data_IF_591970797299
#
_entry.id   IF_591970797299
#
_cell.length_a   1.000
_cell.length_b   1.000
_cell.length_c   1.000
_cell.angle_alpha   90.00
_cell.angle_beta   90.00
_cell.angle_gamma   90.00
#
_symmetry.space_group_name_H-M   'P 1'
#
loop_
_entity.id
_entity.type
_entity.pdbx_description
1 polymer ?
#
# COMPACT_ATOMS: atom_id res chain seq x y z
N UNK A 1 -19.69 -9.49 -10.34
CA UNK A 1 -19.38 -10.06 -9.37
C UNK A 1 -17.85 -10.04 -8.74
N UNK A 2 -16.61 -10.08 -9.64
CA UNK A 2 -15.24 -9.29 -8.97
C UNK A 2 -15.71 -8.19 -7.96
N UNK A 3 -16.47 -6.98 -8.56
CA UNK A 3 -15.87 -5.88 -8.18
C UNK A 3 -17.07 -6.36 -6.96
N UNK A 4 -17.77 -6.46 -6.43
CA UNK A 4 -18.32 -6.69 -5.59
C UNK A 4 -18.03 -7.64 -4.21
N UNK A 5 -17.01 -8.46 -4.47
CA UNK A 5 -16.40 -9.40 -3.87
C UNK A 5 -14.91 -8.66 -3.26
N UNK A 6 -14.62 -7.41 -4.28
CA UNK A 6 -13.52 -7.09 -3.81
C UNK A 6 -13.66 -5.86 -3.05
N UNK A 7 -14.64 -5.32 -3.13
CA UNK A 7 -15.30 -3.74 -2.34
C UNK A 7 -16.18 -4.40 -1.00
N UNK A 8 -16.82 -6.15 -1.04
CA UNK A 8 -16.70 -6.51 0.46
C UNK A 8 -15.54 -6.61 1.09
N UNK A 9 -14.54 -7.44 0.87
CA UNK A 9 -13.50 -7.53 1.22
C UNK A 9 -12.38 -5.95 1.93
N UNK A 10 -12.89 -5.10 0.93
CA UNK A 10 -12.06 -3.53 1.51
C UNK A 10 -13.08 -3.20 2.41
N UNK A 11 -13.98 -3.25 2.53
CA UNK A 11 -15.39 -2.85 3.25
C UNK A 11 -15.16 -3.72 4.81
N UNK A 12 -15.22 -4.93 4.63
CA UNK A 12 -14.72 -5.79 5.65
C UNK A 12 -13.19 -4.91 6.23
N UNK A 13 -12.38 -5.19 5.57
CA UNK A 13 -10.91 -4.73 6.03
C UNK A 13 -10.93 -3.05 6.85
N UNK A 14 -11.67 -2.29 6.21
CA UNK A 14 -12.32 -0.90 6.71
C UNK A 14 -12.75 -1.01 7.83
N UNK A 15 -13.92 -1.44 8.13
CA UNK A 15 -14.40 -1.96 9.48
C UNK A 15 -13.51 -2.67 10.57
N UNK A 16 -12.91 -3.80 10.06
CA UNK A 16 -12.18 -4.36 11.52
C UNK A 16 -10.80 -3.24 11.69
N UNK A 17 -10.77 -2.52 10.51
CA UNK A 17 -9.62 -1.37 10.79
C UNK A 17 -9.93 -0.25 12.11
N UNK A 18 -10.91 0.14 12.07
CA UNK A 18 -11.26 0.63 13.09
C UNK A 18 -11.93 0.29 14.47
N UNK A 19 -11.51 -0.98 14.70
CA UNK A 19 -11.61 -2.13 15.91
C UNK A 19 -10.52 -2.46 16.26
N UNK A 20 -9.59 -3.06 14.96
CA UNK A 20 -8.00 -3.03 15.14
C UNK A 20 -6.71 -2.60 14.12
N UNK A 21 -6.70 -1.06 14.44
CA UNK A 21 -6.40 -0.26 13.32
C UNK A 21 -5.16 -1.08 12.83
N UNK A 22 -4.11 -1.91 12.90
CA UNK A 22 -3.22 -2.71 12.22
C UNK A 22 -4.07 -3.68 11.00
N UNK A 23 -4.65 -4.14 11.27
CA UNK A 23 -5.23 -4.62 9.81
C UNK A 23 -5.76 -3.74 8.76
N UNK A 24 -6.13 -2.35 9.01
CA UNK A 24 -5.91 -1.32 8.09
C UNK A 24 -5.01 -1.52 7.68
N UNK A 25 -3.62 -0.97 7.81
CA UNK A 25 -2.45 -1.41 7.46
C UNK A 25 -2.47 -2.76 6.30
N UNK A 26 -2.50 -3.41 7.24
CA UNK A 26 -2.51 -4.52 5.77
C UNK A 26 -3.42 -5.00 4.72
N UNK A 27 -4.71 -4.26 5.07
CA UNK A 27 -5.49 -4.59 3.56
C UNK A 27 -5.28 -3.01 2.88
N UNK A 28 -4.33 -2.15 3.10
CA UNK A 28 -3.61 -0.94 2.62
C UNK A 28 -2.83 -1.27 1.95
N UNK A 29 -1.44 -2.58 2.31
CA UNK A 29 -0.54 -3.02 1.81
C UNK A 29 -0.97 -3.96 0.84
N UNK A 30 -1.76 -4.84 1.17
CA UNK A 30 -2.53 -5.81 0.29
C UNK A 30 -3.01 -5.10 -0.98
N UNK A 31 -3.95 -4.07 -1.00
CA UNK A 31 -4.15 -3.03 -2.29
C UNK A 31 -3.43 -2.42 -3.09
N UNK A 32 -2.19 -2.08 -2.12
CA UNK A 32 -0.60 -0.85 -3.31
C UNK A 32 -0.23 -2.34 -3.53
N UNK A 33 -0.38 -3.05 -3.09
CA UNK A 33 1.06 -4.24 -3.86
C UNK A 33 0.26 -5.24 -5.44
N UNK A 34 -0.93 -5.75 -4.82
CA UNK A 34 -1.60 -6.00 -5.86
C UNK A 34 -2.43 -5.20 -6.92
N UNK A 35 -3.05 -3.78 -6.58
CA UNK A 35 -3.63 -3.47 -7.38
C UNK A 35 -5.21 -3.98 -7.75
N UNK A 36 -6.12 -4.85 -6.99
CA UNK A 36 -6.49 -5.45 -7.82
C UNK A 36 -7.86 -4.75 -8.53
N UNK A 37 -8.27 -3.80 -8.12
CA UNK A 37 -9.16 -2.62 -8.77
C UNK A 37 -8.67 -2.38 -10.11
N UNK A 38 -7.83 -2.67 -10.87
CA UNK A 38 -7.16 -2.86 -11.81
C UNK A 38 -7.53 -4.18 -12.84
N UNK A 39 -8.03 -4.65 -12.32
CA UNK A 39 -8.52 -6.17 -13.19
C UNK A 39 -9.76 -6.34 -13.05
N UNK A 40 -10.80 -4.79 -12.69
CA UNK A 40 -11.87 -5.20 -13.23
C UNK A 40 -12.59 -4.15 -13.51
N UNK A 41 -13.55 -4.30 -13.83
CA UNK A 41 -14.03 -3.49 -15.45
C UNK A 41 -15.52 -2.59 -15.04
N UNK A 42 -15.93 -2.67 -13.49
CA UNK A 42 -16.79 -1.81 -13.03
C UNK A 42 -16.86 -0.60 -12.36
N UNK A 43 -17.56 -0.28 -11.39
CA UNK A 43 -17.09 0.72 -10.42
C UNK A 43 -15.83 0.80 -9.80
N UNK A 44 -15.52 -0.72 -9.15
CA UNK A 44 -14.19 -0.43 -8.36
C UNK A 44 -12.94 -0.33 -9.38
N UNK A 45 -13.33 0.03 -10.49
CA UNK A 45 -11.71 0.39 -11.79
C UNK A 45 -11.43 1.97 -10.85
N UNK A 46 -12.42 2.75 -10.77
CA UNK A 46 -11.89 4.25 -10.58
C UNK A 46 -12.08 4.44 -8.65
N UNK A 47 -12.68 3.86 -8.01
CA UNK A 47 -13.27 4.32 -6.62
C UNK A 47 -11.78 3.42 -5.74
N UNK A 48 -11.34 4.86 -5.39
CA UNK A 48 -10.21 5.27 -4.38
C UNK A 48 -10.25 4.45 -2.94
N UNK A 49 -10.30 3.01 -3.18
CA UNK A 49 -10.59 2.05 -2.43
C UNK A 49 -9.37 1.94 -1.16
N UNK A 50 -7.98 2.03 -2.05
CA UNK A 50 -6.55 1.64 -1.02
C UNK A 50 -6.76 3.45 -0.24
N UNK A 51 -7.15 4.63 -0.74
CA UNK A 51 -7.41 5.71 -0.02
C UNK A 51 -8.54 5.64 1.14
N UNK A 52 -9.47 5.01 0.71
CA UNK A 52 -10.20 4.18 2.22
C UNK A 52 -9.75 3.35 3.28
N UNK A 53 -8.77 2.08 2.71
CA UNK A 53 -8.06 1.78 3.31
C UNK A 53 -6.78 2.51 4.60
N UNK A 54 -5.90 3.47 4.14
CA UNK A 54 -5.56 4.09 4.50
C UNK A 54 -5.88 5.28 5.34
N UNK A 55 -7.07 5.74 5.07
CA UNK A 55 -8.18 6.61 5.85
C UNK A 55 -8.29 5.69 6.97
N UNK A 56 -8.76 4.84 6.98
CA UNK A 56 -9.31 3.87 7.85
C UNK A 56 -8.50 3.24 9.04
N UNK A 57 -6.88 3.34 8.54
CA UNK A 57 -6.11 2.94 9.43
C UNK A 57 -5.18 4.18 10.14
N UNK A 58 -5.44 5.43 9.25
CA UNK A 58 -5.30 7.04 10.09
C UNK A 58 -6.13 7.38 11.19
N UNK A 59 -7.57 7.06 11.06
CA UNK A 59 -8.30 7.26 11.53
C UNK A 59 -8.31 5.97 13.15
N UNK A 60 -7.97 4.83 12.93
CA UNK A 60 -7.92 3.66 13.80
C UNK A 60 -6.42 4.16 14.55
N UNK A 61 -5.47 4.51 14.02
CA UNK A 61 -4.20 5.83 14.31
C UNK A 61 -4.71 6.37 15.77
N UNK A 62 -5.51 7.20 15.36
CA UNK A 62 -5.49 8.53 16.35
C UNK A 62 -6.69 7.86 17.33
N UNK A 63 -7.71 6.95 17.26
CA UNK A 63 -8.22 6.65 18.29
C UNK A 63 -8.07 5.48 19.19
N UNK A 64 -7.01 4.66 18.21
CA UNK A 64 -6.30 3.55 19.40
C UNK A 64 -5.42 4.27 20.08
N UNK A 65 -4.83 3.76 21.43
CA UNK A 65 -4.19 3.25 22.73
C UNK A 65 -3.37 3.04 22.43
N UNK A 66 -3.46 1.76 21.65
CA UNK A 66 -2.23 0.66 21.48
C UNK A 66 -1.53 1.11 20.09
N UNK A 67 -0.49 1.95 20.53
CA UNK A 67 0.80 2.58 19.53
C UNK A 67 1.77 2.66 20.35
N UNK A 68 2.53 1.90 19.23
CA UNK A 68 4.46 1.92 20.04
C UNK A 68 4.70 3.38 19.10
N UNK A 69 5.81 4.11 19.99
CA UNK A 69 6.55 5.45 19.16
C UNK A 69 6.71 5.02 18.03
N UNK A 70 7.11 5.60 17.16
CA UNK A 70 7.96 4.86 15.53
C UNK A 70 9.38 5.33 16.10
N UNK A 71 9.81 6.40 16.63
CA UNK A 71 10.76 6.79 16.57
C UNK A 71 12.08 6.30 17.62
N UNK A 72 11.82 5.38 18.03
CA UNK A 72 12.64 4.64 19.12
C UNK A 72 13.87 4.04 18.17
N UNK A 73 14.12 4.12 17.20
CA UNK A 73 14.95 3.13 16.43
C UNK A 73 15.67 4.20 15.76
N UNK A 74 17.41 3.97 15.29
CA UNK A 74 18.28 4.74 14.70
C UNK A 74 17.87 4.59 13.08
N UNK A 75 17.21 3.47 12.54
CA UNK A 75 16.71 3.31 10.81
C UNK A 75 15.25 3.84 10.73
N UNK A 76 14.45 4.24 11.79
CA UNK A 76 13.52 5.24 10.96
C UNK A 76 13.67 6.50 11.26
N UNK A 77 14.68 7.12 12.38
CA UNK A 77 15.28 8.66 12.35
C UNK A 77 16.18 9.02 10.65
N UNK A 78 17.13 7.50 10.41
CA UNK A 78 17.18 7.75 9.06
C UNK A 78 16.66 7.98 7.78
N UNK A 79 15.31 7.03 8.18
CA UNK A 79 13.95 6.86 7.00
C UNK A 79 13.58 9.08 7.00
N UNK A 80 13.26 8.72 8.33
CA UNK A 80 12.77 10.42 8.63
C UNK A 80 13.44 11.56 7.62
N UNK A 81 14.46 11.40 8.06
CA UNK A 81 15.76 12.47 7.15
C UNK A 81 15.35 11.88 5.89
N UNK A 82 15.51 10.90 5.26
CA UNK A 82 15.21 10.79 3.56
C UNK A 82 14.08 11.20 3.16
N UNK A 83 12.77 11.19 3.79
CA UNK A 83 11.86 12.24 3.61
C UNK A 83 11.97 13.59 3.60
N UNK A 84 12.54 13.95 4.23
CA UNK A 84 13.00 15.67 4.73
C UNK A 84 14.08 15.73 2.90
N UNK A 85 14.77 14.80 2.58
CA UNK A 85 15.68 15.12 1.45
C UNK A 85 15.17 14.82 0.25
N UNK A 86 13.77 14.21 0.56
CA UNK A 86 13.15 13.84 -0.91
C UNK A 86 12.55 15.40 -1.46
N UNK A 87 11.84 16.04 0.34
CA UNK A 87 10.99 16.99 -0.16
C UNK A 87 12.01 18.23 -0.29
N UNK A 88 13.25 18.71 0.13
CA UNK A 88 13.99 19.57 0.07
C UNK A 88 14.34 19.53 -1.19
N UNK A 89 14.43 18.52 -1.84
CA UNK A 89 14.37 17.83 -3.54
C UNK A 89 13.64 18.36 -4.43
N UNK A 90 13.23 18.25 -3.95
CA UNK A 90 11.19 18.47 -4.63
C UNK A 90 10.95 20.02 -4.81
N UNK A 91 11.38 20.80 -3.82
CA UNK A 91 11.20 22.03 -3.09
C UNK A 91 12.02 22.86 -4.44
N UNK A 92 13.25 22.50 -4.20
CA UNK A 92 15.06 22.92 -4.98
C UNK A 92 14.83 22.92 -6.33
N UNK A 93 13.96 21.57 -6.48
CA UNK A 93 13.86 21.18 -8.22
C UNK A 93 13.53 22.26 -9.19
N UNK A 94 13.87 21.73 -10.81
CA UNK A 94 13.76 22.53 -11.79
C UNK A 94 12.35 23.16 -11.96
N UNK A 95 11.55 22.28 -11.87
CA UNK A 95 10.15 21.98 -12.13
C UNK A 95 9.60 21.63 -11.11
N UNK A 96 9.09 22.50 -9.97
CA UNK A 96 8.30 21.82 -8.71
C UNK A 96 6.85 21.34 -8.73
N UNK A 97 6.31 22.17 -9.82
CA UNK A 97 4.99 22.45 -10.04
C UNK A 97 4.43 20.68 -11.01
N UNK A 98 5.66 20.41 -12.13
CA UNK A 98 5.01 19.36 -12.73
C UNK A 98 5.57 17.93 -11.85
N UNK A 99 6.59 17.98 -10.79
CA UNK A 99 6.69 17.16 -10.17
C UNK A 99 5.91 17.26 -8.56
N UNK A 100 5.52 17.76 -8.99
CA UNK A 100 4.24 17.49 -7.15
C UNK A 100 3.43 16.21 -7.24
N UNK A 101 2.93 15.97 -8.30
CA UNK A 101 2.24 14.74 -8.48
C UNK A 101 3.01 13.50 -8.52
N UNK A 102 4.22 12.83 -8.39
CA UNK A 102 5.22 12.49 -7.79
C UNK A 102 5.35 12.22 -6.55
N UNK A 103 6.05 13.61 -6.26
CA UNK A 103 6.50 13.78 -4.61
C UNK A 103 5.32 13.59 -3.62
N UNK A 104 3.93 13.61 -4.57
CA UNK A 104 2.88 13.04 -3.59
C UNK A 104 2.30 12.19 -3.46
N UNK A 105 2.54 11.06 -4.53
CA UNK A 105 2.08 9.42 -4.27
C UNK A 105 3.66 9.45 -3.28
N UNK A 106 4.87 9.84 -3.50
CA UNK A 106 6.13 8.71 -2.37
C UNK A 106 5.69 9.28 -1.19
N UNK A 107 5.15 10.44 -0.63
CA UNK A 107 5.03 11.58 0.87
C UNK A 107 3.95 10.36 0.90
N UNK A 108 2.84 10.01 0.85
CA UNK A 108 1.03 9.23 0.78
C UNK A 108 2.59 7.67 1.63
N UNK A 109 3.31 7.19 0.47
CA UNK A 109 3.73 5.73 1.01
C UNK A 109 4.78 5.92 1.99
N UNK A 110 5.35 6.87 2.34
CA UNK A 110 6.15 7.13 3.35
C UNK A 110 5.42 7.07 4.74
N UNK A 111 4.31 7.85 4.20
CA UNK A 111 3.20 8.28 5.67
C UNK A 111 2.70 6.94 5.96
N UNK A 112 2.08 6.12 4.91
CA UNK A 112 1.74 4.46 5.29
C UNK A 112 2.75 3.74 6.13
N UNK A 113 3.76 3.96 6.03
CA UNK A 113 5.31 3.46 6.29
C UNK A 113 5.15 3.71 7.83
N UNK A 114 5.38 5.09 8.30
CA UNK A 114 5.21 5.33 9.88
C UNK A 114 4.14 5.11 10.42
N UNK A 115 2.54 4.79 9.92
CA UNK A 115 1.31 4.23 10.25
C UNK A 115 2.09 3.16 10.65
N UNK A 116 2.23 2.46 9.84
CA UNK A 116 2.68 0.54 9.91
C UNK A 116 3.48 0.23 11.56
N UNK A 117 4.33 1.71 11.05
CA UNK A 117 5.63 1.21 12.05
C UNK A 117 5.14 1.60 13.32
N UNK A 118 4.39 2.58 13.77
CA UNK A 118 3.38 2.88 14.86
C UNK A 118 2.15 1.68 15.02
N UNK A 119 1.59 0.79 14.50
CA UNK A 119 0.67 0.15 14.21
C UNK A 119 1.14 -1.28 14.76
N UNK A 120 2.29 -1.49 14.06
CA UNK A 120 2.61 -2.98 13.66
C UNK A 120 3.74 -3.12 15.11
N UNK A 121 3.80 -4.07 15.92
CA UNK A 121 4.92 -3.76 17.09
C UNK A 121 4.67 -5.43 17.85
N UNK A 122 3.73 -6.46 17.34
CA UNK A 122 3.96 -7.94 17.97
C UNK A 122 4.46 -8.52 16.75
N UNK A 123 5.00 -9.25 17.35
CA UNK A 123 5.59 -10.58 16.02
C UNK A 123 4.61 -11.12 15.75
N UNK A 124 3.07 -11.31 16.11
CA UNK A 124 2.05 -11.70 15.18
C UNK A 124 1.79 -10.74 13.95
N UNK A 125 1.62 -9.60 14.01
CA UNK A 125 1.32 -8.20 13.31
C UNK A 125 2.27 -8.75 11.79
N UNK A 126 3.59 -8.72 12.56
CA UNK A 126 4.78 -8.60 11.29
C UNK A 126 4.72 -10.11 10.82
N UNK A 127 4.19 -11.33 11.11
CA UNK A 127 4.04 -12.25 10.18
C UNK A 127 3.39 -12.25 8.93
N UNK A 128 1.93 -11.30 9.64
CA UNK A 128 0.61 -11.43 8.96
C UNK A 128 1.00 -10.20 7.92
N UNK A 129 1.72 -9.44 8.15
CA UNK A 129 2.33 -8.08 7.22
C UNK A 129 3.34 -9.51 6.44
N UNK A 130 4.27 -9.57 6.55
CA UNK A 130 5.36 -10.15 5.77
C UNK A 130 4.17 -11.71 4.98
N UNK A 131 3.23 -12.19 5.45
CA UNK A 131 2.09 -12.95 4.56
C UNK A 131 1.71 -12.48 3.98
N UNK A 132 1.07 -11.12 3.71
CA UNK A 132 0.17 -10.27 3.15
C UNK A 132 1.08 -9.77 1.89
N UNK A 133 2.56 -9.58 2.08
CA UNK A 133 3.55 -9.16 1.17
C UNK A 133 3.88 -10.45 -0.04
N UNK A 134 4.07 -11.24 0.95
CA UNK A 134 4.93 -12.48 -0.16
C UNK A 134 3.44 -12.99 -0.83
N UNK A 135 2.27 -13.19 0.05
CA UNK A 135 1.19 -13.98 -1.16
C UNK A 135 1.15 -12.70 -1.90
N UNK A 136 0.55 -11.61 -1.86
CA UNK A 136 0.75 -10.66 -3.22
C UNK A 136 1.28 -10.85 -4.46
N UNK A 137 2.84 -10.92 -3.52
CA UNK A 137 3.86 -11.02 -4.67
C UNK A 137 4.07 -12.12 -5.64
N UNK A 138 3.80 -13.78 -4.83
CA UNK A 138 3.28 -15.03 -5.31
C UNK A 138 1.92 -14.86 -5.89
N UNK A 139 1.09 -14.82 -5.83
CA UNK A 139 0.31 -14.47 -7.03
C UNK A 139 0.38 -13.48 -8.52
N UNK A 140 0.59 -12.61 -7.95
CA UNK A 140 1.35 -11.73 -9.32
C UNK A 140 2.05 -12.07 -10.48
N UNK A 141 3.63 -13.00 -9.55
CA UNK A 141 4.59 -13.57 -10.28
C UNK A 141 3.68 -15.01 -10.66
N UNK A 142 2.72 -16.20 -10.01
CA UNK A 142 1.98 -16.83 -10.66
C UNK A 142 1.51 -16.55 -11.82
N UNK A 143 0.82 -15.45 -11.96
CA UNK A 143 0.08 -14.86 -12.95
C UNK A 143 1.24 -14.80 -14.32
N UNK A 144 2.02 -13.70 -13.99
CA UNK A 144 2.88 -13.67 -14.88
C UNK A 144 3.72 -15.18 -15.65
N UNK A 145 4.03 -15.95 -14.53
CA UNK A 145 4.35 -16.82 -14.87
C UNK A 145 3.92 -18.31 -15.82
N UNK A 146 2.23 -18.42 -15.71
CA UNK A 146 1.61 -18.70 -16.46
C UNK A 146 1.64 -17.89 -17.40
N UNK A 147 1.67 -16.75 -17.77
CA UNK A 147 1.25 -16.00 -19.02
C UNK A 147 2.42 -16.50 -19.75
N UNK A 148 4.10 -16.74 -19.51
CA UNK A 148 4.75 -16.41 -20.25
C UNK A 148 4.68 -18.18 -20.55
N UNK A 149 4.51 -19.35 -19.94
CA UNK A 149 4.22 -20.54 -20.12
C UNK A 149 3.33 -20.26 -21.22
N UNK A 150 2.88 -19.79 -21.15
CA UNK A 150 1.02 -20.62 -22.42
C UNK A 150 1.74 -19.37 -23.52
N UNK A 151 2.25 -18.34 -23.49
CA UNK A 151 3.09 -17.24 -24.30
C UNK A 151 4.23 -18.19 -25.51
N UNK A 152 4.88 -18.96 -24.96
CA UNK A 152 5.85 -19.66 -24.92
C UNK A 152 7.27 -18.70 -25.00
N UNK A 153 6.98 -17.43 -23.84
CA UNK A 153 7.60 -16.48 -23.92
C UNK A 153 7.99 -15.31 -25.22
N UNK A 154 7.26 -15.10 -26.21
CA UNK A 154 7.08 -14.54 -26.65
C UNK A 154 6.71 -13.15 -26.27
N UNK A 155 6.24 -12.30 -25.06
CA UNK A 155 5.43 -11.58 -25.31
C UNK A 155 5.86 -11.05 -24.02
N UNK A 156 5.90 -9.57 -23.76
CA UNK A 156 6.18 -9.21 -22.40
C UNK A 156 5.19 -9.32 -21.59
N UNK A 157 5.39 -9.68 -20.26
CA UNK A 157 4.57 -9.55 -18.91
C UNK A 157 3.95 -7.80 -18.77
N UNK A 158 3.66 -7.56 -19.18
CA UNK A 158 2.89 -6.09 -18.43
C UNK A 158 2.09 -6.34 -16.73
N UNK A 159 2.62 -5.63 -16.36
CA UNK A 159 1.85 -4.77 -14.90
C UNK A 159 0.28 -4.74 -15.32
N UNK A 160 -0.70 -4.66 -13.83
CA UNK A 160 -1.77 -3.81 -14.25
C UNK A 160 -1.45 -2.64 -14.52
N UNK A 161 -2.72 -1.75 -15.47
CA UNK A 161 -2.73 -0.63 -16.33
C UNK A 161 -2.88 0.55 -15.45
N UNK A 162 -1.86 1.14 -15.81
CA UNK A 162 -1.30 2.45 -14.89
C UNK A 162 -0.56 2.10 -13.90
N UNK A 163 0.02 0.91 -13.52
CA UNK A 163 1.37 0.50 -12.61
C UNK A 163 2.34 1.01 -13.17
N UNK A 164 3.35 1.46 -12.37
CA UNK A 164 4.81 1.68 -12.88
C UNK A 164 5.67 0.55 -12.84
N UNK A 165 5.37 -0.25 -13.26
CA UNK A 165 5.64 -1.63 -13.39
C UNK A 165 5.78 -2.12 -14.82
#
# INVERSE_FOLDING_TARGET
>A
MRDLILVLLTTAGCLMALRQPWVGVLTWTWRSLMNPHRYTYGFAYTAPLAAAAAVAALIGLLVTRDKASPFKGSPVVAFALFCLVITISWLVGLDPADDYSQWAKVMKINLMIFVALALIHTRQQIMLLMWVVVMSLALLGAKGGLFTLTSGGSYRVWGPPGSFI
#
